data_IF_745340547263
#
_entry.id   IF_745340547263
#
_cell.length_a   1.000
_cell.length_b   1.000
_cell.length_c   1.000
_cell.angle_alpha   90.00
_cell.angle_beta   90.00
_cell.angle_gamma   90.00
#
_symmetry.space_group_name_H-M   'P 1'
#
loop_
_entity.id
_entity.type
_entity.pdbx_description
1 polymer ?
#
# COMPACT_ATOMS: atom_id res chain seq x y z
N UNK A 1 -24.41 -6.92 37.05
CA UNK A 1 -23.26 -5.48 36.28
C UNK A 1 -23.93 -5.51 34.87
N UNK A 2 -24.41 -4.65 34.81
CA UNK A 2 -24.96 -4.04 33.71
C UNK A 2 -23.85 -4.65 32.62
N UNK A 3 -24.77 -5.13 31.46
CA UNK A 3 -24.38 -5.94 29.63
C UNK A 3 -23.99 -4.13 29.19
N UNK A 4 -24.27 -3.02 29.48
CA UNK A 4 -23.97 -1.73 29.31
C UNK A 4 -22.23 -1.70 29.66
N UNK A 5 -22.18 -1.95 31.11
CA UNK A 5 -20.64 -2.15 31.46
C UNK A 5 -19.64 -2.69 31.22
N UNK A 6 -20.28 -4.23 30.57
CA UNK A 6 -19.28 -4.80 30.39
C UNK A 6 -18.88 -4.75 28.32
N UNK A 7 -20.03 -4.74 28.05
CA UNK A 7 -19.58 -3.89 26.24
C UNK A 7 -18.90 -2.43 26.64
N UNK A 8 -18.95 -1.40 27.37
CA UNK A 8 -18.44 0.05 27.61
C UNK A 8 -17.13 -0.34 27.95
N UNK A 9 -16.62 -1.56 28.67
CA UNK A 9 -15.37 -1.37 29.27
C UNK A 9 -14.33 -2.66 28.37
N UNK A 10 -15.15 -3.38 26.95
CA UNK A 10 -14.33 -3.68 26.02
C UNK A 10 -14.23 -3.10 24.83
N UNK A 11 -15.23 -2.29 24.39
CA UNK A 11 -15.06 -0.75 23.95
C UNK A 11 -13.62 0.13 23.77
N UNK A 12 -13.44 0.44 24.80
CA UNK A 12 -12.71 1.26 26.14
C UNK A 12 -10.96 0.51 25.83
N UNK A 13 -11.12 -0.77 26.40
CA UNK A 13 -9.71 -1.18 26.01
C UNK A 13 -9.17 -1.57 24.70
N UNK A 14 -10.09 -1.81 24.17
CA UNK A 14 -10.09 -2.52 22.49
C UNK A 14 -9.03 -0.97 21.49
N UNK A 15 -9.44 0.67 22.41
CA UNK A 15 -8.91 1.93 22.10
C UNK A 15 -7.62 2.00 23.29
N UNK A 16 -8.26 1.96 24.46
CA UNK A 16 -7.20 2.26 25.26
C UNK A 16 -5.65 1.34 25.19
N UNK A 17 -5.74 0.22 25.04
CA UNK A 17 -4.15 -0.38 25.65
C UNK A 17 -3.81 -0.12 23.99
N UNK A 18 -4.01 -0.02 22.20
CA UNK A 18 -2.83 0.01 21.53
C UNK A 18 -2.79 1.38 21.50
N UNK A 19 -3.42 2.44 21.86
CA UNK A 19 -2.99 4.12 22.74
C UNK A 19 -2.00 3.80 23.93
N UNK A 20 -1.98 3.40 24.49
CA UNK A 20 -1.48 2.81 25.76
C UNK A 20 -0.03 2.29 25.26
N UNK A 21 -0.04 1.57 24.70
CA UNK A 21 1.54 0.63 23.82
C UNK A 21 2.12 1.62 22.87
N UNK A 22 1.28 2.17 22.29
CA UNK A 22 1.96 3.59 21.19
C UNK A 22 2.52 4.39 22.16
N UNK A 23 1.79 4.82 22.87
CA UNK A 23 2.53 6.66 23.76
C UNK A 23 3.41 5.73 24.50
N UNK A 24 3.45 4.69 25.32
CA UNK A 24 4.69 3.68 25.94
C UNK A 24 6.23 4.26 25.36
N UNK A 25 5.85 3.43 23.73
CA UNK A 25 6.94 2.97 23.28
C UNK A 25 7.28 4.46 22.57
N UNK A 26 6.64 5.73 22.59
CA UNK A 26 7.44 6.98 22.15
C UNK A 26 8.20 7.76 23.31
N UNK A 27 7.21 7.17 24.03
CA UNK A 27 8.28 8.20 25.60
C UNK A 27 9.19 7.14 25.95
N UNK A 28 9.06 5.89 25.56
CA UNK A 28 10.78 4.90 26.04
C UNK A 28 11.51 5.37 24.74
N UNK A 29 10.68 5.92 23.70
CA UNK A 29 11.98 6.62 22.53
C UNK A 29 12.52 7.18 22.53
N UNK A 30 11.55 8.53 23.09
CA UNK A 30 11.87 10.07 23.78
C UNK A 30 13.26 9.94 24.57
N UNK A 31 13.01 9.20 25.78
CA UNK A 31 13.97 8.62 26.89
C UNK A 31 14.84 7.81 26.08
N UNK A 32 15.37 7.70 25.37
CA UNK A 32 16.36 6.51 24.39
C UNK A 32 16.46 4.85 25.46
N UNK A 33 15.67 4.71 26.38
CA UNK A 33 15.33 3.94 26.70
C UNK A 33 14.90 2.46 25.85
N UNK A 34 14.47 2.66 24.80
CA UNK A 34 13.48 1.42 23.83
C UNK A 34 14.73 1.18 22.96
N UNK A 35 15.88 2.19 22.69
CA UNK A 35 17.09 1.51 21.76
C UNK A 35 18.18 0.90 22.48
N UNK A 36 18.12 -0.27 21.25
CA UNK A 36 19.37 -1.13 21.59
C UNK A 36 20.56 -0.93 21.14
N UNK A 37 21.67 -0.78 21.26
CA UNK A 37 22.90 -1.05 20.18
C UNK A 37 22.91 -2.16 19.22
N UNK A 38 22.51 -1.54 18.06
CA UNK A 38 23.33 -2.89 17.07
C UNK A 38 23.61 -2.69 16.09
N UNK A 39 24.79 -4.36 16.03
CA UNK A 39 25.68 -4.62 15.41
C UNK A 39 25.41 -5.54 13.92
N UNK A 40 25.35 -4.96 12.45
CA UNK A 40 24.93 -5.73 11.41
C UNK A 40 26.47 -6.28 10.84
N UNK A 41 26.21 -7.79 11.36
CA UNK A 41 27.68 -8.57 10.67
C UNK A 41 27.48 -9.07 9.18
N UNK A 42 27.92 -8.08 8.48
CA UNK A 42 28.07 -8.44 6.76
C UNK A 42 28.12 -6.72 6.33
N UNK A 43 28.72 -6.40 5.28
CA UNK A 43 29.07 -5.34 4.77
C UNK A 43 28.22 -5.14 3.35
N UNK A 44 28.11 -6.48 3.07
CA UNK A 44 27.39 -6.26 1.67
C UNK A 44 25.78 -5.73 0.99
N UNK A 45 25.41 -6.21 0.13
CA UNK A 45 23.81 -5.38 -0.52
C UNK A 45 23.17 -5.86 0.56
N UNK A 46 22.47 -6.91 1.06
CA UNK A 46 21.83 -7.32 2.30
C UNK A 46 22.20 -5.85 3.60
N UNK A 47 22.85 -6.11 3.89
CA UNK A 47 23.52 -5.73 4.88
C UNK A 47 23.15 -4.14 5.15
N UNK A 48 23.19 -3.15 3.54
CA UNK A 48 22.96 -2.22 3.51
C UNK A 48 21.10 -1.99 3.50
N UNK A 49 20.89 -2.94 2.69
CA UNK A 49 19.55 -2.90 2.79
C UNK A 49 18.28 -3.47 4.29
N UNK A 50 19.02 -4.10 5.04
CA UNK A 50 18.48 -4.36 6.21
C UNK A 50 19.19 -3.08 7.32
N UNK A 51 19.79 -2.23 6.77
CA UNK A 51 20.20 -1.12 7.82
C UNK A 51 18.80 0.16 7.67
N UNK A 52 18.77 -0.09 6.32
CA UNK A 52 17.55 1.28 5.38
C UNK A 52 16.44 0.32 6.19
N UNK A 53 15.93 -0.43 6.09
CA UNK A 53 14.86 -1.37 6.57
C UNK A 53 14.56 -1.02 8.43
N UNK A 54 15.44 -1.20 9.04
CA UNK A 54 15.93 -1.13 10.39
C UNK A 54 15.75 0.45 10.74
N UNK A 55 16.41 1.13 9.95
CA UNK A 55 16.33 3.00 10.26
C UNK A 55 14.92 3.30 9.95
N UNK A 56 14.19 2.69 8.71
CA UNK A 56 12.88 3.41 8.45
C UNK A 56 11.87 2.98 9.13
N UNK A 57 11.96 2.21 10.19
CA UNK A 57 10.56 1.96 11.09
C UNK A 57 11.53 2.21 12.63
N UNK A 58 11.30 3.43 13.18
CA UNK A 58 11.33 3.90 14.69
C UNK A 58 10.67 2.64 15.80
N UNK A 59 10.00 2.25 14.98
CA UNK A 59 9.18 1.73 16.42
C UNK A 59 9.92 0.42 16.88
N UNK A 60 10.76 -0.25 15.71
CA UNK A 60 12.07 -1.32 16.15
C UNK A 60 12.60 -0.94 17.50
N UNK A 61 13.21 -0.12 17.59
CA UNK A 61 14.20 0.18 18.91
C UNK A 61 15.34 -0.13 18.54
N UNK A 62 16.08 0.01 17.00
CA UNK A 62 17.23 -0.68 16.87
C UNK A 62 18.22 0.64 16.38
N UNK A 63 18.97 0.71 16.96
CA UNK A 63 20.28 1.78 16.93
C UNK A 63 21.70 1.12 16.13
N UNK A 64 21.10 1.11 15.05
CA UNK A 64 23.14 0.49 14.51
C UNK A 64 24.18 1.50 14.37
N UNK A 65 25.02 1.48 15.12
CA UNK A 65 26.31 1.67 15.86
C UNK A 65 27.62 1.28 14.67
N UNK A 66 27.52 0.25 14.24
CA UNK A 66 28.56 -0.73 13.66
C UNK A 66 27.94 -1.36 12.32
N UNK A 67 28.79 -1.72 11.59
CA UNK A 67 28.69 -2.57 10.60
C UNK A 67 30.49 -3.66 10.78
N UNK A 68 30.06 -4.79 11.00
CA UNK A 68 31.44 -5.58 10.48
C UNK A 68 31.49 -6.48 9.42
N UNK A 69 32.50 -6.40 8.71
CA UNK A 69 33.05 -6.98 7.29
C UNK A 69 33.31 -8.23 7.41
N UNK A 70 32.74 -9.10 7.08
CA UNK A 70 33.33 -10.22 6.89
C UNK A 70 34.43 -11.00 6.21
N UNK A 71 34.00 -9.89 4.96
CA UNK A 71 35.26 -10.44 3.75
C UNK A 71 36.48 -9.86 3.47
N UNK A 72 36.77 -8.60 4.62
CA UNK A 72 37.39 -7.53 4.54
C UNK A 72 37.31 -6.79 2.83
N UNK A 73 36.68 -7.26 2.02
CA UNK A 73 36.20 -6.48 1.22
C UNK A 73 35.48 -5.23 0.53
N UNK A 74 35.08 -4.70 1.56
CA UNK A 74 34.73 -3.78 1.27
C UNK A 74 35.94 -2.35 1.70
N UNK A 75 35.98 -1.74 0.37
CA UNK A 75 37.24 -0.71 0.67
C UNK A 75 36.84 0.35 1.08
N UNK A 76 35.46 0.73 1.75
CA UNK A 76 35.04 1.94 2.39
C UNK A 76 34.84 1.91 3.76
N UNK A 77 35.06 2.57 4.66
CA UNK A 77 35.09 3.28 6.06
C UNK A 77 34.19 3.78 6.77
N UNK A 78 32.91 3.71 5.90
CA UNK A 78 31.53 3.80 6.17
C UNK A 78 30.66 3.21 5.71
N UNK A 79 29.37 2.72 5.92
CA UNK A 79 28.13 2.63 5.37
C UNK A 79 27.32 3.75 5.76
N UNK A 80 26.32 4.64 5.12
CA UNK A 80 25.50 5.16 5.33
C UNK A 80 25.51 6.16 7.02
N UNK A 81 27.05 6.72 6.89
CA UNK A 81 27.12 7.56 8.19
C UNK A 81 27.50 6.22 9.44
N UNK A 82 27.41 5.24 9.10
CA UNK A 82 27.71 4.11 10.10
C UNK A 82 29.14 3.61 9.96
N UNK A 83 30.47 3.29 11.17
CA UNK A 83 31.68 2.99 10.77
C UNK A 83 31.52 1.06 10.41
N UNK A 84 32.24 0.94 9.68
CA UNK A 84 32.94 -0.85 9.50
C UNK A 84 33.65 -0.77 10.22
N UNK A 85 33.83 -2.08 10.60
CA UNK A 85 34.94 -2.83 11.59
C UNK A 85 35.21 -3.69 10.60
N UNK A 86 36.66 -4.19 10.86
CA UNK A 86 37.45 -5.15 9.97
C UNK A 86 37.86 -5.91 11.25
N UNK A 87 38.13 -5.17 12.21
CA UNK A 87 38.87 -6.21 13.21
C UNK A 87 38.11 -6.85 14.61
N UNK A 88 38.03 -7.86 14.89
CA UNK A 88 36.74 -8.66 15.62
C UNK A 88 37.58 -7.99 16.80
N UNK A 89 38.28 -7.59 17.78
CA UNK A 89 39.06 -7.04 18.63
C UNK A 89 38.23 -5.90 18.92
N UNK A 90 38.33 -4.37 17.94
CA UNK A 90 37.28 -3.53 17.95
C UNK A 90 36.01 -4.00 18.16
N UNK A 91 35.40 -5.01 17.40
CA UNK A 91 33.90 -5.24 17.86
C UNK A 91 33.37 -6.27 19.01
N UNK A 92 34.39 -6.73 19.44
CA UNK A 92 34.17 -7.25 21.02
C UNK A 92 34.42 -6.41 21.94
N UNK A 93 34.92 -5.21 22.28
CA UNK A 93 35.44 -3.75 22.61
C UNK A 93 33.58 -2.80 22.30
N UNK A 94 33.17 -2.46 21.59
CA UNK A 94 31.96 -1.73 21.71
C UNK A 94 31.02 -2.72 21.85
N UNK A 95 31.15 -4.43 22.37
CA UNK A 95 29.84 -5.06 22.87
C UNK A 95 29.60 -4.68 24.05
N UNK A 96 28.23 -4.70 24.61
CA UNK A 96 27.98 -4.80 26.02
C UNK A 96 26.92 -5.79 26.11
N UNK A 97 26.76 -6.43 27.22
CA UNK A 97 25.66 -7.10 27.21
C UNK A 97 24.13 -7.23 26.39
N UNK A 98 23.69 -5.54 26.01
CA UNK A 98 22.99 -6.04 25.76
C UNK A 98 22.73 -5.10 24.10
N UNK A 99 24.20 -5.39 23.68
CA UNK A 99 23.74 -5.42 22.05
C UNK A 99 23.23 -6.75 21.44
N UNK A 100 22.80 -6.42 20.66
CA UNK A 100 22.03 -7.04 19.36
C UNK A 100 22.76 -7.15 18.55
N UNK A 101 23.07 -7.99 17.70
CA UNK A 101 23.83 -8.63 16.64
C UNK A 101 22.71 -9.33 15.76
N UNK A 102 23.12 -8.58 14.55
CA UNK A 102 22.18 -8.88 13.49
C UNK A 102 23.01 -9.49 11.97
N UNK A 103 22.74 -10.99 11.83
CA UNK A 103 23.62 -11.26 10.80
C UNK A 103 22.85 -10.92 9.24
N UNK A 104 23.64 -10.47 8.30
CA UNK A 104 22.63 -9.90 7.08
C UNK A 104 23.74 -10.18 5.93
N UNK A 105 24.42 -11.31 6.06
CA UNK A 105 25.05 -11.68 4.76
C UNK A 105 24.68 -12.18 4.10
N UNK A 106 25.20 -12.49 2.38
CA UNK A 106 24.84 -12.74 1.23
C UNK A 106 24.29 -14.44 1.34
N UNK A 107 24.05 -14.70 0.55
CA UNK A 107 23.02 -16.12 0.22
C UNK A 107 24.22 -16.90 -0.13
N UNK A 108 25.24 -16.68 -1.01
CA UNK A 108 26.76 -17.41 -1.40
C UNK A 108 27.64 -17.37 0.23
N UNK A 109 27.59 -16.54 0.81
CA UNK A 109 28.74 -16.32 2.56
C UNK A 109 27.48 -17.37 3.48
N UNK A 110 26.96 -18.39 3.13
CA UNK A 110 26.26 -19.35 3.89
C UNK A 110 27.47 -20.03 5.14
N UNK A 111 28.47 -19.82 4.83
CA UNK A 111 30.06 -20.62 5.78
C UNK A 111 29.98 -19.20 6.37
N UNK A 112 30.54 -18.15 6.12
CA UNK A 112 30.85 -16.99 6.91
C UNK A 112 29.45 -16.78 7.78
N UNK A 113 27.62 -17.01 7.29
CA UNK A 113 27.00 -17.02 8.58
C UNK A 113 27.12 -17.89 9.51
N UNK A 114 26.63 -19.01 9.01
CA UNK A 114 27.52 -20.18 10.58
C UNK A 114 28.54 -20.01 11.12
N UNK A 115 29.30 -19.71 10.75
CA UNK A 115 31.04 -19.17 11.68
C UNK A 115 30.31 -17.64 12.73
N UNK A 116 30.06 -17.36 12.41
CA UNK A 116 29.56 -15.78 13.09
C UNK A 116 28.17 -16.42 13.75
N UNK A 117 27.06 -17.05 13.80
CA UNK A 117 26.23 -17.57 14.49
C UNK A 117 27.18 -18.35 15.53
N UNK A 118 27.96 -19.57 14.99
CA UNK A 118 28.78 -20.17 16.03
C UNK A 118 29.42 -19.01 17.19
N UNK A 119 30.10 -18.36 16.63
CA UNK A 119 31.31 -17.14 17.21
C UNK A 119 30.47 -16.57 18.22
N UNK A 120 29.17 -15.71 18.14
CA UNK A 120 28.64 -15.07 18.70
C UNK A 120 27.56 -15.68 20.25
N UNK A 121 27.48 -16.79 19.78
CA UNK A 121 27.02 -17.96 20.52
C UNK A 121 28.10 -18.48 21.44
N UNK A 122 29.30 -18.73 21.47
CA UNK A 122 30.18 -18.53 22.19
C UNK A 122 30.45 -17.78 23.07
N UNK A 123 30.21 -16.32 22.76
CA UNK A 123 30.77 -15.51 23.27
C UNK A 123 29.55 -15.05 24.02
N UNK A 124 28.38 -15.76 24.57
CA UNK A 124 27.59 -15.95 25.23
C UNK A 124 26.65 -14.77 24.41
N UNK A 125 26.55 -14.18 23.98
CA UNK A 125 25.19 -13.34 22.64
C UNK A 125 24.01 -13.45 22.80
N UNK A 126 23.61 -12.58 24.01
CA UNK A 126 21.82 -12.95 23.96
C UNK A 126 20.74 -12.81 22.82
N UNK A 127 20.99 -12.00 22.08
CA UNK A 127 20.48 -11.70 20.99
C UNK A 127 20.67 -11.51 19.74
N UNK A 128 20.71 -12.23 19.28
CA UNK A 128 21.06 -13.09 17.31
C UNK A 128 20.06 -13.07 16.70
N UNK A 129 20.11 -12.32 16.06
CA UNK A 129 18.83 -12.65 14.45
C UNK A 129 19.65 -12.39 13.28
N UNK A 130 18.85 -13.33 12.35
CA UNK A 130 19.33 -13.38 10.85
C UNK A 130 18.59 -13.15 10.44
N UNK A 131 18.83 -12.06 9.22
CA UNK A 131 18.16 -11.21 7.78
C UNK A 131 18.79 -12.31 6.56
N UNK A 132 18.14 -13.04 6.20
CA UNK A 132 17.81 -14.29 4.91
C UNK A 132 17.73 -13.07 3.83
N UNK A 133 18.57 -13.36 3.06
CA UNK A 133 18.50 -12.33 1.32
C UNK A 133 17.55 -13.58 0.69
N UNK A 134 16.06 -12.71 1.00
CA UNK A 134 14.41 -12.81 0.74
C UNK A 134 14.09 -12.07 -0.53
N UNK A 135 14.93 -11.49 -1.52
CA UNK A 135 14.35 -10.76 -2.89
C UNK A 135 13.56 -11.65 -3.36
N UNK A 136 11.96 -10.51 -3.78
CA UNK A 136 11.00 -11.20 -4.41
C UNK A 136 9.77 -11.62 -4.10
N UNK A 137 10.17 -13.11 -2.76
CA UNK A 137 9.51 -13.28 -1.90
C UNK A 137 8.33 -12.57 -1.17
N UNK A 138 7.10 -12.91 -1.48
CA UNK A 138 5.61 -12.01 -0.76
C UNK A 138 5.74 -12.68 0.89
N UNK A 139 6.41 -12.16 1.67
CA UNK A 139 6.28 -12.13 3.02
C UNK A 139 5.58 -12.08 3.63
N UNK A 140 4.30 -11.29 3.21
CA UNK A 140 3.27 -10.94 3.63
C UNK A 140 2.13 -11.68 4.25
N UNK A 141 1.85 -12.42 5.14
CA UNK A 141 0.62 -13.54 5.40
C UNK A 141 1.54 -15.00 4.74
N UNK A 142 2.62 -15.22 4.63
CA UNK A 142 3.45 -16.61 4.48
C UNK A 142 3.44 -17.29 5.88
N UNK A 143 2.86 -18.34 6.02
CA UNK A 143 3.55 -18.91 7.07
C UNK A 143 4.82 -19.88 7.06
N UNK A 144 5.46 -20.00 7.69
CA UNK A 144 6.75 -20.25 8.03
C UNK A 144 6.50 -21.37 8.89
N UNK A 145 6.81 -22.66 8.44
CA UNK A 145 7.23 -24.22 8.60
C UNK A 145 8.65 -23.99 8.45
N UNK A 146 8.80 -25.42 10.10
CA UNK A 146 10.14 -25.87 9.50
C UNK A 146 10.17 -27.36 9.87
N UNK A 147 10.57 -28.30 8.70
CA UNK A 147 11.20 -29.51 8.98
C UNK A 147 12.55 -29.43 10.15
N UNK A 148 12.51 -30.63 11.29
CA UNK A 148 13.29 -30.32 12.04
C UNK A 148 13.86 -31.27 12.16
N UNK A 149 14.05 -32.20 11.29
CA UNK A 149 14.76 -33.44 10.97
C UNK A 149 15.91 -32.96 9.68
N UNK A 150 15.79 -32.01 9.10
CA UNK A 150 16.80 -31.36 8.07
C UNK A 150 16.66 -29.99 8.58
N UNK A 151 16.73 -29.47 9.56
CA UNK A 151 16.99 -27.92 9.57
C UNK A 151 16.24 -26.74 8.31
N UNK A 152 15.61 -27.37 7.35
CA UNK A 152 15.17 -26.74 6.41
C UNK A 152 13.46 -26.04 6.62
N UNK A 153 13.91 -24.67 6.81
CA UNK A 153 12.67 -23.71 6.53
C UNK A 153 12.02 -23.51 5.22
N UNK A 154 10.36 -23.88 5.50
CA UNK A 154 9.11 -23.89 4.40
C UNK A 154 8.63 -22.36 4.53
N UNK A 155 8.37 -21.44 3.49
CA UNK A 155 8.27 -20.07 3.33
C UNK A 155 6.99 -20.64 2.45
N UNK A 156 5.86 -20.76 3.15
CA UNK A 156 4.00 -21.44 2.44
C UNK A 156 3.99 -19.64 2.43
N UNK A 157 3.60 -19.48 0.76
CA UNK A 157 3.08 -18.27 0.01
C UNK A 157 1.62 -18.69 -0.36
N UNK A 158 0.81 -17.98 0.75
CA UNK A 158 -0.56 -17.93 0.45
C UNK A 158 -1.43 -17.41 -0.53
N UNK A 159 -1.62 -17.57 -1.08
CA UNK A 159 -2.35 -17.11 -2.24
C UNK A 159 -4.09 -17.00 -1.82
N UNK A 160 -3.97 -16.11 -1.09
CA UNK A 160 -5.79 -15.80 -0.31
C UNK A 160 -6.84 -15.52 -1.50
N UNK A 161 -6.66 -14.64 -2.52
CA UNK A 161 -7.59 -14.42 -3.72
C UNK A 161 -8.09 -16.10 -4.18
N UNK A 162 -7.12 -17.04 -4.15
CA UNK A 162 -7.19 -18.15 -4.78
C UNK A 162 -8.65 -18.88 -3.99
N UNK A 163 -8.57 -19.25 -2.69
CA UNK A 163 -9.37 -19.35 -1.71
C UNK A 163 -10.78 -19.21 -1.76
N UNK A 164 -11.93 -20.05 -2.18
CA UNK A 164 -13.13 -19.95 -2.55
C UNK A 164 -13.83 -19.42 -1.08
N UNK A 165 -13.69 -19.59 -0.16
CA UNK A 165 -14.08 -19.18 1.17
C UNK A 165 -13.89 -17.52 1.41
N UNK A 166 -12.39 -16.82 1.01
CA UNK A 166 -12.02 -15.62 0.74
C UNK A 166 -12.94 -15.15 -0.31
N UNK A 167 -13.15 -15.69 -1.50
CA UNK A 167 -13.73 -14.28 -2.27
C UNK A 167 -15.12 -14.19 -2.08
N UNK A 168 -15.88 -15.49 -1.44
CA UNK A 168 -16.75 -15.46 -0.84
C UNK A 168 -16.84 -14.18 0.09
N UNK A 169 -15.90 -13.99 1.23
CA UNK A 169 -16.32 -13.24 2.29
C UNK A 169 -15.66 -11.89 1.38
N UNK A 170 -14.85 -11.82 1.08
CA UNK A 170 -14.53 -10.63 0.27
C UNK A 170 -16.26 -9.74 -0.66
N UNK A 171 -16.48 -10.73 -1.33
CA UNK A 171 -18.01 -10.27 -2.35
C UNK A 171 -18.90 -9.83 -1.63
N UNK A 172 -19.53 -10.85 -0.01
CA UNK A 172 -20.39 -10.45 1.32
C UNK A 172 -20.19 -9.17 1.71
N UNK A 173 -18.69 -8.79 1.71
CA UNK A 173 -17.71 -7.24 2.77
C UNK A 173 -18.52 -6.66 1.30
N UNK A 174 -18.42 -6.71 0.02
CA UNK A 174 -18.43 -5.55 -1.14
C UNK A 174 -19.65 -5.31 -1.21
N UNK A 175 -20.76 -6.44 -1.03
CA UNK A 175 -21.90 -6.07 -1.42
C UNK A 175 -22.64 -5.46 0.01
N UNK A 176 -22.51 -6.03 0.94
CA UNK A 176 -22.80 -5.18 2.16
C UNK A 176 -22.42 -3.68 2.24
N UNK A 177 -20.89 -3.61 1.79
CA UNK A 177 -20.69 -2.24 2.35
C UNK A 177 -21.52 -1.36 1.44
N UNK A 178 -21.29 -1.56 0.26
CA UNK A 178 -21.79 -0.76 -0.96
C UNK A 178 -23.20 -0.76 -1.03
N UNK A 179 -24.09 -1.77 -0.69
CA UNK A 179 -25.59 -1.33 -0.02
C UNK A 179 -25.92 -0.88 1.34
N UNK A 180 -24.95 -0.57 1.98
CA UNK A 180 -25.00 0.40 3.26
C UNK A 180 -24.40 2.00 3.17
N UNK A 181 -23.50 1.79 2.24
CA UNK A 181 -23.48 3.06 1.56
C UNK A 181 -24.12 3.84 0.15
N UNK A 182 -24.76 3.11 -0.64
CA UNK A 182 -25.61 3.98 -1.16
C UNK A 182 -27.66 3.86 -0.58
N UNK A 183 -27.48 3.45 0.26
CA UNK A 183 -28.35 3.67 1.30
C UNK A 183 -28.48 4.61 2.40
N UNK A 184 -27.33 4.99 2.99
CA UNK A 184 -26.75 6.16 3.46
C UNK A 184 -27.09 7.13 2.46
N UNK A 185 -26.76 6.86 1.62
CA UNK A 185 -26.22 8.47 0.71
C UNK A 185 -27.51 8.48 -0.13
N UNK A 186 -28.08 7.41 0.10
CA UNK A 186 -29.80 7.60 -1.18
C UNK A 186 -30.11 8.81 -1.39
N UNK A 187 -30.29 9.91 -0.64
CA UNK A 187 -31.10 11.06 -0.86
C UNK A 187 -30.14 12.21 -1.39
N UNK A 188 -28.47 12.16 -0.75
CA UNK A 188 -28.02 12.86 -1.69
C UNK A 188 -27.54 12.51 -3.27
N UNK A 189 -27.84 10.92 -3.14
CA UNK A 189 -27.51 10.30 -5.08
C UNK A 189 -28.89 10.55 -6.03
N UNK A 190 -30.21 10.84 -4.93
CA UNK A 190 -31.46 11.10 -6.01
C UNK A 190 -31.13 12.85 -6.01
N UNK A 191 -30.82 13.63 -5.39
CA UNK A 191 -30.94 14.81 -5.55
C UNK A 191 -29.45 15.58 -6.46
N UNK A 192 -28.43 14.54 -6.30
CA UNK A 192 -27.35 14.96 -7.68
C UNK A 192 -27.61 14.33 -8.60
N UNK A 193 -28.30 13.04 -9.03
CA UNK A 193 -29.25 12.63 -10.12
C UNK A 193 -29.75 13.84 -10.79
N UNK A 194 -30.67 14.01 -10.16
CA UNK A 194 -32.09 15.25 -10.41
C UNK A 194 -31.32 16.87 -10.84
N UNK A 195 -29.80 17.44 -10.33
CA UNK A 195 -29.32 18.29 -10.55
C UNK A 195 -28.43 17.79 -11.65
N UNK A 196 -27.99 16.70 -12.22
CA UNK A 196 -27.10 16.56 -13.41
C UNK A 196 -27.64 16.40 -14.63
N UNK A 197 -29.15 15.72 -14.16
CA UNK A 197 -30.27 15.54 -14.90
C UNK A 197 -31.45 16.67 -15.70
N UNK A 198 -31.02 17.93 -14.83
CA UNK A 198 -31.68 18.94 -15.46
C UNK A 198 -31.41 19.31 -16.62
N UNK A 199 -29.86 19.31 -16.93
CA UNK A 199 -29.18 19.13 -17.90
C UNK A 199 -29.23 19.17 -19.12
N UNK A 200 -30.13 17.82 -19.46
CA UNK A 200 -30.76 17.11 -20.34
C UNK A 200 -29.78 16.05 -20.20
N UNK A 201 -30.97 14.78 -21.02
CA UNK A 201 -29.93 13.41 -21.18
C UNK A 201 -29.56 12.56 -20.05
N UNK A 202 -29.35 11.36 -20.22
CA UNK A 202 -28.89 10.69 -19.42
C UNK A 202 -27.66 11.06 -17.92
N UNK A 203 -28.40 11.03 -16.62
CA UNK A 203 -27.26 12.02 -15.69
C UNK A 203 -26.18 10.60 -15.28
N UNK A 204 -25.92 9.40 -15.66
CA UNK A 204 -25.36 8.85 -15.68
C UNK A 204 -24.50 8.25 -16.39
N UNK A 205 -23.45 7.94 -16.96
CA UNK A 205 -22.63 7.64 -17.95
C UNK A 205 -21.84 6.70 -17.66
N UNK A 206 -21.31 5.83 -18.46
CA UNK A 206 -20.76 4.22 -18.78
C UNK A 206 -19.44 4.26 -19.19
N UNK A 207 -18.04 4.35 -18.91
CA UNK A 207 -16.95 4.59 -19.56
C UNK A 207 -16.09 2.65 -19.53
N UNK A 208 -15.97 2.07 -21.05
CA UNK A 208 -16.00 1.04 -20.47
C UNK A 208 -14.47 0.62 -20.03
N UNK A 209 -14.11 -0.09 -19.32
CA UNK A 209 -13.20 -0.75 -18.90
C UNK A 209 -12.49 -2.14 -18.31
N UNK A 210 -11.31 -2.45 -18.10
CA UNK A 210 -10.74 -3.85 -17.92
C UNK A 210 -11.24 -4.23 -16.94
N UNK A 211 -12.17 -5.45 -16.46
CA UNK A 211 -12.45 -6.08 -15.52
C UNK A 211 -11.63 -7.40 -15.02
N UNK A 212 -12.19 -8.48 -14.02
CA UNK A 212 -11.50 -9.42 -13.63
C UNK A 212 -11.88 -10.48 -15.12
N UNK A 213 -10.47 -10.92 -15.44
CA UNK A 213 -10.23 -12.15 -16.61
C UNK A 213 -10.33 -11.11 -17.68
N UNK A 214 -10.03 -9.43 -17.52
CA UNK A 214 -9.97 -9.69 -18.98
C UNK A 214 -10.99 -9.12 -19.62
N UNK A 215 -12.37 -9.08 -18.97
CA UNK A 215 -13.80 -8.88 -19.31
C UNK A 215 -13.73 -7.29 -19.18
N UNK A 216 -14.30 -6.63 -20.29
CA UNK A 216 -15.18 -5.08 -20.40
C UNK A 216 -16.25 -5.17 -19.78
N UNK A 217 -16.25 -4.27 -19.16
CA UNK A 217 -17.73 -3.74 -18.50
C UNK A 217 -17.47 -2.12 -18.51
N UNK A 218 -19.06 -1.83 -18.41
CA UNK A 218 -18.79 -0.31 -17.92
C UNK A 218 -18.80 0.51 -16.31
N UNK A 219 -17.67 1.41 -16.23
CA UNK A 219 -17.60 1.88 -15.29
C UNK A 219 -18.32 3.17 -14.82
N UNK A 220 -19.14 3.09 -14.09
CA UNK A 220 -20.31 3.99 -14.05
C UNK A 220 -19.84 5.21 -13.52
N UNK A 221 -20.54 6.62 -14.00
CA UNK A 221 -20.26 7.57 -13.42
C UNK A 221 -21.50 9.00 -13.64
N UNK A 222 -21.36 10.04 -12.52
CA UNK A 222 -22.17 10.78 -13.03
C UNK A 222 -21.75 11.92 -14.28
N UNK A 223 -22.35 12.43 -15.19
CA UNK A 223 -22.02 12.80 -16.14
C UNK A 223 -21.71 14.70 -15.44
N UNK A 224 -20.49 14.80 -15.25
CA UNK A 224 -19.91 16.29 -15.35
C UNK A 224 -19.56 17.59 -16.43
N UNK A 225 -19.84 16.77 -17.36
CA UNK A 225 -19.61 17.90 -18.85
C UNK A 225 -21.38 17.51 -19.40
N UNK A 226 -21.26 18.86 -20.18
CA UNK A 226 -22.38 19.05 -21.26
C UNK A 226 -22.59 18.10 -22.66
N UNK A 227 -23.57 17.81 -22.57
CA UNK A 227 -24.27 17.00 -23.73
C UNK A 227 -23.26 17.30 -25.15
N UNK A 228 -22.99 18.63 -25.17
CA UNK A 228 -22.08 18.88 -26.03
C UNK A 228 -20.84 18.86 -26.37
N UNK A 229 -20.26 18.12 -24.97
CA UNK A 229 -18.86 18.44 -25.22
C UNK A 229 -17.30 18.30 -25.96
N UNK A 230 -17.87 17.56 -27.26
CA UNK A 230 -17.15 17.49 -28.12
C UNK A 230 -17.09 18.75 -28.78
N UNK A 231 -18.22 19.46 -29.38
CA UNK A 231 -18.52 20.82 -30.05
C UNK A 231 -17.88 21.72 -29.71
N UNK A 232 -18.08 21.36 -28.29
CA UNK A 232 -17.54 22.48 -27.39
C UNK A 232 -16.05 22.71 -27.42
N UNK A 233 -15.63 21.57 -27.41
CA UNK A 233 -13.88 21.47 -27.39
C UNK A 233 -13.59 21.50 -28.24
N UNK A 234 -13.82 21.53 -29.71
CA UNK A 234 -13.41 21.21 -31.35
C UNK A 234 -13.60 23.20 -31.10
N UNK A 235 -14.77 23.66 -31.14
CA UNK A 235 -14.58 25.71 -30.91
C UNK A 235 -13.52 26.18 -30.38
N UNK A 236 -13.28 25.73 -29.09
CA UNK A 236 -12.38 26.11 -27.86
C UNK A 236 -11.10 25.61 -28.32
N UNK A 237 -10.42 24.89 -29.30
CA UNK A 237 -9.13 24.39 -29.85
C UNK A 237 -9.18 25.21 -30.95
N UNK A 238 -10.32 25.42 -31.96
CA UNK A 238 -10.41 26.35 -32.74
C UNK A 238 -9.98 27.98 -32.63
N UNK A 239 -10.50 28.69 -31.37
CA UNK A 239 -11.05 29.78 -30.86
C UNK A 239 -9.96 30.53 -29.89
N UNK A 240 -9.22 29.72 -29.32
CA UNK A 240 -8.41 30.06 -28.07
C UNK A 240 -7.06 28.71 -28.30
N UNK A 241 -6.24 30.19 -29.00
CA UNK A 241 -4.63 28.88 -29.19
C UNK A 241 -3.81 28.58 -27.64
N UNK A 242 -4.09 29.13 -27.10
CA UNK A 242 -3.58 29.24 -25.69
C UNK A 242 -4.10 27.90 -24.70
N UNK A 243 -5.46 27.56 -25.18
CA UNK A 243 -6.11 26.09 -24.72
C UNK A 243 -5.86 25.06 -25.71
N UNK A 244 -5.67 25.70 -26.96
CA UNK A 244 -5.19 24.46 -27.65
C UNK A 244 -3.42 23.85 -27.08
N UNK A 245 -2.84 25.02 -27.19
CA UNK A 245 -1.14 24.11 -26.38
C UNK A 245 -1.12 23.79 -25.21
N UNK A 246 -2.40 24.33 -24.43
CA UNK A 246 -2.61 23.13 -23.21
C UNK A 246 -3.00 22.22 -23.69
N UNK A 247 -4.08 21.90 -24.56
CA UNK A 247 -4.43 20.36 -24.41
C UNK A 247 -3.59 19.59 -25.69
N UNK A 248 -2.87 20.12 -26.00
CA UNK A 248 -1.64 19.41 -27.08
C UNK A 248 -0.73 18.95 -25.84
N UNK A 249 -0.14 19.63 -25.03
CA UNK A 249 0.44 19.35 -23.66
C UNK A 249 0.10 17.96 -22.65
N UNK A 250 -0.75 18.12 -22.11
CA UNK A 250 -1.31 17.49 -20.70
C UNK A 250 -2.57 16.38 -21.50
N UNK A 251 -3.19 16.94 -22.33
CA UNK A 251 -4.57 16.23 -23.01
C UNK A 251 -5.81 16.95 -22.06
N UNK A 252 -5.34 17.82 -21.47
CA UNK A 252 -6.55 18.69 -19.72
C UNK A 252 -6.38 20.08 -19.90
N UNK A 253 -7.88 20.76 -20.04
CA UNK A 253 -7.58 22.32 -19.85
C UNK A 253 -7.85 22.64 -18.21
N UNK A 254 -6.75 23.44 -17.74
CA UNK A 254 -7.53 23.77 -16.79
C UNK A 254 -8.32 24.59 -15.94
N UNK A 255 -9.35 25.26 -17.05
CA UNK A 255 -10.26 25.96 -16.88
C UNK A 255 -11.08 25.51 -17.77
N UNK A 256 -11.62 23.87 -17.51
CA UNK A 256 -12.03 23.15 -19.13
C UNK A 256 -14.13 23.79 -19.13
N UNK A 257 -14.23 24.55 -20.05
CA UNK A 257 -15.47 24.60 -20.43
C UNK A 257 -16.44 24.02 -20.67
N UNK A 258 -16.32 22.54 -20.87
CA UNK A 258 -17.06 21.66 -20.80
C UNK A 258 -17.83 21.11 -19.38
N UNK A 259 -17.21 21.28 -18.68
CA UNK A 259 -17.50 20.79 -17.33
C UNK A 259 -18.77 21.88 -16.67
N UNK A 260 -20.06 21.50 -16.25
CA UNK A 260 -20.96 22.00 -15.57
C UNK A 260 -20.78 22.47 -14.32
N UNK A 261 -21.23 23.63 -13.76
CA UNK A 261 -21.53 24.04 -12.15
C UNK A 261 -21.17 22.78 -11.42
N UNK A 262 -22.35 22.01 -11.39
CA UNK A 262 -22.55 20.88 -10.46
C UNK A 262 -21.18 19.53 -10.87
N UNK A 263 -20.96 20.07 -12.43
CA UNK A 263 -20.10 18.90 -12.55
C UNK A 263 -18.84 19.13 -11.72
N UNK A 264 -17.80 20.53 -12.01
CA UNK A 264 -17.22 20.99 -11.00
C UNK A 264 -17.41 20.75 -9.25
N UNK A 265 -18.30 20.61 -8.64
CA UNK A 265 -18.59 20.53 -7.35
C UNK A 265 -18.72 18.76 -6.95
N UNK A 266 -19.09 18.12 -7.88
CA UNK A 266 -19.23 16.73 -7.94
C UNK A 266 -17.88 15.92 -8.34
N UNK A 267 -17.29 16.83 -9.37
CA UNK A 267 -15.72 16.56 -9.22
C UNK A 267 -14.70 16.67 -7.95
N UNK A 268 -14.81 17.52 -7.29
CA UNK A 268 -14.11 18.45 -6.33
C UNK A 268 -14.19 17.69 -5.35
N UNK A 269 -15.75 16.55 -4.72
CA UNK A 269 -15.62 15.99 -4.41
C UNK A 269 -15.55 14.90 -4.47
N UNK A 270 -15.13 14.57 -5.68
CA UNK A 270 -15.26 12.83 -5.75
C UNK A 270 -16.39 12.14 -6.11
N UNK A 271 -17.44 12.95 -5.68
CA UNK A 271 -19.45 12.72 -5.85
C UNK A 271 -19.63 11.67 -6.77
N UNK A 272 -18.68 11.83 -8.35
CA UNK A 272 -18.99 11.69 -9.67
C UNK A 272 -18.61 10.30 -9.90
N UNK A 273 -18.11 9.73 -8.37
CA UNK A 273 -17.97 8.15 -8.77
C UNK A 273 -19.26 7.13 -7.89
N UNK A 274 -19.79 7.86 -7.39
CA UNK A 274 -20.60 7.28 -6.34
C UNK A 274 -21.42 5.96 -7.16
N UNK A 275 -21.81 6.27 -7.99
CA UNK A 275 -22.71 5.11 -9.24
C UNK A 275 -21.40 4.15 -9.75
N UNK A 276 -20.44 3.99 -9.07
CA UNK A 276 -19.73 2.79 -9.70
C UNK A 276 -19.90 2.30 -7.95
N UNK A 277 -20.95 2.03 -7.06
CA UNK A 277 -21.14 1.38 -6.40
C UNK A 277 -22.67 0.13 -6.51
N UNK A 278 -22.26 0.56 -7.54
CA UNK A 278 -23.87 -0.27 -8.34
C UNK A 278 -22.68 -1.42 -9.83
N UNK A 279 -22.13 -1.02 -9.75
CA UNK A 279 -20.72 -1.79 -10.55
C UNK A 279 -20.58 -2.81 -9.31
N UNK A 280 -20.35 -2.45 -7.89
CA UNK A 280 -19.74 -3.51 -7.11
C UNK A 280 -21.25 -4.06 -6.59
N UNK A 281 -22.20 -3.35 -6.54
CA UNK A 281 -23.33 -4.08 -6.41
C UNK A 281 -23.50 -5.59 -7.61
N UNK A 282 -23.56 -5.34 -8.57
CA UNK A 282 -23.58 -5.90 -9.87
C UNK A 282 -22.35 -7.06 -9.77
N UNK A 283 -21.28 -6.96 -9.90
CA UNK A 283 -20.13 -7.52 -9.27
C UNK A 283 -18.96 -7.53 -10.47
N UNK A 284 -19.03 -6.28 -11.28
CA UNK A 284 -18.22 -5.93 -12.17
C UNK A 284 -17.03 -5.31 -11.52
N UNK A 285 -17.38 -4.69 -9.96
CA UNK A 285 -15.97 -3.82 -9.10
C UNK A 285 -15.96 -4.42 -8.33
N UNK A 286 -15.11 -3.96 -7.14
CA UNK A 286 -14.95 -4.30 -5.63
C UNK A 286 -14.99 -3.21 -4.90
N UNK A 287 -15.37 -2.88 -3.47
CA UNK A 287 -15.36 -1.64 -2.61
C UNK A 287 -13.50 -1.38 -3.12
N UNK A 288 -12.46 -2.16 -2.68
CA UNK A 288 -11.18 -2.06 -2.98
C UNK A 288 -11.11 -3.23 -3.63
N UNK A 289 -9.84 -2.93 -4.56
CA UNK A 289 -9.28 -3.45 -5.82
C UNK A 289 -8.27 -2.11 -6.52
N UNK A 290 -7.65 -3.19 -7.63
CA UNK A 290 -7.01 -2.18 -8.62
C UNK A 290 -7.38 -1.14 -9.48
N UNK A 291 -6.95 -0.08 -9.61
CA UNK A 291 -7.55 1.35 -10.84
C UNK A 291 -8.18 0.05 -11.82
N UNK A 292 -9.71 0.80 -12.28
CA UNK A 292 -10.22 0.27 -13.36
C UNK A 292 -9.60 0.91 -14.73
N UNK A 293 -8.80 -0.04 -15.62
CA UNK A 293 -7.75 1.08 -16.34
C UNK A 293 -8.56 0.39 -17.88
N UNK A 294 -8.32 1.25 -18.99
CA UNK A 294 -8.54 0.79 -20.32
C UNK A 294 -7.85 0.32 -20.92
N UNK A 295 -8.12 -0.76 -21.73
CA UNK A 295 -7.34 -1.78 -22.64
C UNK A 295 -5.70 -0.89 -22.71
N UNK A 296 -5.90 -0.04 -23.41
CA UNK A 296 -4.71 0.22 -23.96
C UNK A 296 -3.91 0.93 -22.46
N UNK A 297 -4.20 1.18 -21.76
CA UNK A 297 -3.00 1.14 -20.25
C UNK A 297 -2.30 -0.03 -19.93
N UNK A 298 -3.31 -1.13 -20.37
CA UNK A 298 -2.67 -2.44 -19.72
C UNK A 298 -1.45 -3.22 -20.22
N UNK A 299 -1.14 -2.13 -21.64
CA UNK A 299 0.19 -2.41 -22.17
C UNK A 299 1.52 -1.94 -20.90
N UNK A 300 1.17 -1.06 -20.37
CA UNK A 300 2.19 -0.42 -19.45
C UNK A 300 2.15 -1.28 -18.50
N UNK A 301 1.19 -2.28 -17.84
CA UNK A 301 1.81 -2.77 -16.80
C UNK A 301 2.73 -4.31 -17.31
N UNK A 302 2.86 -4.57 -18.34
CA UNK A 302 4.26 -5.25 -18.59
C UNK A 302 4.04 -6.85 -18.12
N UNK A 303 4.75 -7.17 -17.47
CA UNK A 303 4.51 -8.62 -16.86
C UNK A 303 3.87 -8.53 -15.88
N UNK A 304 3.34 -7.68 -15.45
CA UNK A 304 2.06 -7.63 -13.93
C UNK A 304 0.89 -7.76 -14.23
N UNK A 305 0.59 -7.25 -15.57
CA UNK A 305 -0.96 -7.70 -16.09
C UNK A 305 -1.48 -8.76 -15.28
N UNK A 306 -0.72 -10.14 -15.46
CA UNK A 306 -1.78 -10.99 -14.65
C UNK A 306 -2.47 -10.69 -13.25
N UNK A 307 -1.52 -10.40 -12.59
CA UNK A 307 -1.79 -9.71 -11.07
C UNK A 307 -3.14 -8.85 -11.20
N UNK A 308 -3.05 -7.84 -12.37
CA UNK A 308 -3.83 -7.10 -12.69
C UNK A 308 -5.60 -7.75 -12.93
N UNK A 309 -5.81 -9.14 -13.40
CA UNK A 309 -6.51 -9.73 -14.30
C UNK A 309 -7.05 -11.12 -13.26
N UNK A 310 -6.23 -11.04 -12.12
CA UNK A 310 -6.97 -12.01 -11.16
C UNK A 310 -7.96 -11.18 -9.86
N UNK A 311 -7.78 -10.35 -10.33
CA UNK A 311 -8.78 -9.36 -9.01
C UNK A 311 -9.35 -8.73 -10.13
N UNK A 312 -10.94 -8.05 -9.18
CA UNK A 312 -11.92 -7.30 -9.45
C UNK A 312 -11.31 -5.78 -9.26
N UNK A 313 -11.76 -4.71 -10.26
CA UNK A 313 -10.82 -3.52 -10.31
C UNK A 313 -11.94 -3.16 -8.52
N UNK A 314 -11.70 -1.82 -7.90
CA UNK A 314 -11.73 -1.41 -6.83
C UNK A 314 -12.60 0.00 -7.09
N UNK A 315 -13.35 0.45 -6.60
CA UNK A 315 -13.47 2.17 -6.15
C UNK A 315 -12.28 2.55 -5.51
N UNK A 316 -11.46 2.34 -4.54
CA UNK A 316 -10.56 2.19 -4.08
C UNK A 316 -9.47 1.51 -3.86
N UNK A 317 -8.34 1.70 -3.88
CA UNK A 317 -7.20 0.62 -4.38
C UNK A 317 -5.86 1.39 -3.56
N UNK A 318 -4.66 1.02 -2.76
CA UNK A 318 -3.76 0.88 -2.30
C UNK A 318 -3.19 1.96 -2.34
N UNK A 319 -2.69 2.10 -4.04
CA UNK A 319 -2.15 3.74 -4.86
C UNK A 319 -2.81 5.02 -4.85
N UNK A 320 -4.60 4.96 -4.58
CA UNK A 320 -5.16 6.19 -4.23
C UNK A 320 -4.87 6.20 -3.22
N UNK A 321 -4.72 5.73 -2.00
CA UNK A 321 -4.17 6.14 -0.46
C UNK A 321 -2.65 6.22 -0.30
N UNK A 322 -1.68 6.07 -1.15
CA UNK A 322 -0.53 5.83 -0.94
C UNK A 322 0.42 6.89 -1.49
N UNK A 323 -0.05 7.77 -2.15
CA UNK A 323 0.02 9.35 -2.73
C UNK A 323 0.07 9.78 -3.69
N UNK A 324 -1.18 9.44 -3.93
CA UNK A 324 -1.93 9.69 -5.57
C UNK A 324 -0.86 10.67 -6.76
N UNK A 325 -0.30 11.58 -6.24
CA UNK A 325 -0.01 12.36 -7.94
C UNK A 325 1.86 12.90 -8.34
N UNK A 326 2.33 11.78 -6.99
CA UNK A 326 3.53 11.98 -7.38
C UNK A 326 4.58 10.80 -7.36
N UNK A 327 3.57 9.69 -7.44
CA UNK A 327 4.01 8.82 -7.64
C UNK A 327 3.95 8.13 -9.49
N UNK A 328 5.08 7.56 -10.23
CA UNK A 328 5.07 7.22 -11.34
C UNK A 328 4.20 5.91 -11.64
N UNK A 329 3.98 5.89 -12.96
CA UNK A 329 3.30 4.74 -13.10
C UNK A 329 3.55 3.28 -12.82
N UNK A 330 4.71 3.44 -12.72
CA UNK A 330 5.49 2.41 -12.05
C UNK A 330 5.00 1.66 -11.14
N UNK A 331 5.31 2.45 -10.09
CA UNK A 331 5.04 2.36 -8.71
C UNK A 331 3.30 2.19 -8.35
N UNK A 332 2.59 2.80 -9.16
CA UNK A 332 1.05 2.31 -9.24
C UNK A 332 0.65 1.01 -9.78
N UNK A 333 1.85 0.42 -10.63
CA UNK A 333 1.17 -0.76 -10.99
C UNK A 333 2.25 -1.75 -9.59
N UNK A 334 3.18 -1.41 -9.30
CA UNK A 334 4.06 -2.12 -7.99
C UNK A 334 2.65 -2.09 -6.95
N UNK A 335 1.89 -1.23 -6.75
CA UNK A 335 0.83 -1.58 -5.16
C UNK A 335 -0.20 -1.87 -5.81
N UNK A 336 -0.77 -2.14 -6.93
CA UNK A 336 -1.39 -2.75 -7.95
C UNK A 336 -1.72 -3.92 -7.92
N UNK A 337 -0.37 -4.21 -7.48
CA UNK A 337 0.37 -6.25 -7.79
C UNK A 337 0.51 -6.06 -6.30
N UNK A 338 1.18 -5.56 -5.53
CA UNK A 338 0.94 -5.84 -4.44
C UNK A 338 0.00 -6.29 -3.56
N UNK A 339 -1.13 -5.18 -3.88
CA UNK A 339 -2.23 -5.50 -3.45
C UNK A 339 -2.75 -7.04 -3.51
N UNK A 340 -2.93 -7.38 -4.73
CA UNK A 340 -3.21 -8.81 -5.25
C UNK A 340 -2.57 -9.73 -4.32
N UNK A 341 -1.25 -9.61 -4.41
CA UNK A 341 -0.21 -10.34 -3.62
C UNK A 341 -0.61 -10.86 -2.68
N UNK A 342 -0.76 -9.32 -1.71
CA UNK A 342 -1.16 -9.57 0.06
C UNK A 342 -2.62 -9.59 0.13
N UNK A 343 -3.24 -9.90 -0.16
CA UNK A 343 -4.43 -9.64 -0.32
C UNK A 343 -5.23 -9.93 0.81
N UNK A 344 -6.09 -9.58 1.64
CA UNK A 344 -6.70 -10.36 3.39
C UNK A 344 -7.73 -8.76 3.01
N UNK A 345 -8.83 -9.33 3.64
CA UNK A 345 -9.93 -8.39 4.32
C UNK A 345 -9.59 -7.59 5.60
N UNK A 346 -7.98 -7.36 6.02
CA UNK A 346 -8.08 -6.52 6.81
C UNK A 346 -7.42 -5.56 6.10
N UNK A 347 -6.39 -5.77 4.96
CA UNK A 347 -5.97 -4.98 4.16
C UNK A 347 -6.75 -3.97 3.42
N UNK A 348 -8.15 -4.65 3.14
CA UNK A 348 -9.39 -4.16 2.58
C UNK A 348 -9.83 -2.94 3.79
N UNK A 349 -10.32 -3.23 4.72
CA UNK A 349 -10.33 -2.14 5.67
C UNK A 349 -9.97 -1.11 5.99
N UNK A 350 -8.12 -1.53 6.23
CA UNK A 350 -7.13 -0.31 6.20
C UNK A 350 -7.69 0.53 5.26
N UNK A 351 -7.46 0.18 3.53
CA UNK A 351 -7.39 0.41 2.56
C UNK A 351 -9.23 1.51 2.83
N UNK A 352 -10.05 1.27 3.03
CA UNK A 352 -11.07 1.90 3.38
C UNK A 352 -11.15 3.21 4.22
N UNK A 353 -10.67 3.32 5.67
CA UNK A 353 -10.54 4.33 6.64
C UNK A 353 -9.01 5.32 5.86
N UNK A 354 -8.20 4.48 5.28
CA UNK A 354 -7.28 5.62 4.81
C UNK A 354 -8.16 6.35 3.55
N UNK A 355 -8.74 6.12 2.89
CA UNK A 355 -9.40 6.19 1.92
C UNK A 355 -10.29 7.67 2.03
N UNK A 356 -11.37 7.23 3.32
CA UNK A 356 -12.18 8.24 4.15
C UNK A 356 -11.10 9.39 4.38
N UNK A 357 -9.99 9.65 5.30
CA UNK A 357 -9.08 10.23 5.47
C UNK A 357 -8.36 11.12 4.30
N UNK A 358 -8.40 10.47 3.25
CA UNK A 358 -7.94 11.11 2.14
C UNK A 358 -9.01 11.76 1.35
N UNK A 359 -10.08 11.59 0.64
CA UNK A 359 -11.35 11.97 0.72
C UNK A 359 -11.78 13.51 1.30
N UNK A 360 -11.59 13.22 2.89
CA UNK A 360 -11.78 14.20 3.85
C UNK A 360 -10.64 15.61 3.55
N UNK A 361 -9.44 15.27 3.41
CA UNK A 361 -8.37 16.25 3.58
C UNK A 361 -8.10 16.83 2.15
N UNK A 362 -9.10 16.37 0.82
CA UNK A 362 -9.26 16.76 -0.55
C UNK A 362 -7.57 16.95 -1.53
N UNK A 363 -6.78 15.65 -0.60
CA UNK A 363 -5.32 15.75 -1.24
C UNK A 363 -5.62 15.19 -2.41
N UNK A 364 -5.25 16.31 -3.62
CA UNK A 364 -4.90 15.84 -5.22
C UNK A 364 -6.29 15.87 -5.90
N UNK A 365 -7.53 16.72 -5.41
CA UNK A 365 -8.68 17.17 -6.27
C UNK A 365 -8.35 17.85 -6.93
N UNK A 366 -8.43 18.29 -8.28
CA UNK A 366 -7.73 19.57 -8.89
C UNK A 366 -8.86 20.06 -10.23
#
# INVERSE_FOLDING_TARGET
MSRFVWVATWVLALILIPLARAISKRVLNHYGMWKKQTIIIGSSRNAQEAWQALQSEEVMGFDVIAFFDVDKSSPQASISGVPVLHNEQELWQLTNSETQFIVAVEFEQSQHRDHWLKTLAMHNCRSVSVIPTLRGVPLYGTDMAYIFSHEVMILRVNNNLAKRTSRFLKRAFDIVGALSIILALSPALLVLGFMVGRDGGPPIYGHERVGLGGRKFKCLKFRSMVINSKEVLEEVLRTDPVARAEWDKDFKLKNDPRITKVGHFIRKTSLDELPQLWNVVRGDMSLVGPRPVIEDELCRYAGDVDYYLMAKPGMTGLWQVSGRNDVDYETRVYFDSWYVKNWSLWNDIAILFKTVGVVLKRDGAY
#
